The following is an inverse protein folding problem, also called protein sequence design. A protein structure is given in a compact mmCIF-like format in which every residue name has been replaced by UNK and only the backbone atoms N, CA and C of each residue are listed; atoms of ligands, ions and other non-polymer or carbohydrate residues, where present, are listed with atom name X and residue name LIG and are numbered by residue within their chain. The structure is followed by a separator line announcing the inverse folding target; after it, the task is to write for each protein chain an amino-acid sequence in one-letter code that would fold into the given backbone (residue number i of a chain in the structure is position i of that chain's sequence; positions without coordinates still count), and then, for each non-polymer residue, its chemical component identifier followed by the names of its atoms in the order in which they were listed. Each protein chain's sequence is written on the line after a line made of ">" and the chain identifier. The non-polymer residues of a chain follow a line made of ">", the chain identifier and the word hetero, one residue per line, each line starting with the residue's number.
data_IF_022708948963
#
_entry.id   IF_022708948963
#
_cell.length_a   1.000
_cell.length_b   1.000
_cell.length_c   1.000
_cell.angle_alpha   90.00
_cell.angle_beta   90.00
_cell.angle_gamma   90.00
#
_symmetry.space_group_name_H-M   'P 1'
#
loop_
_entity.id
_entity.type
_entity.pdbx_description
1 polymer ?
#
# COMPACT_ATOMS: atom_id res chain seq x y z
N UNK A 1 -8.36 3.39 28.15
CA UNK A 1 -8.22 2.97 26.88
C UNK A 1 -8.80 3.96 25.47
N UNK A 2 -8.33 3.99 24.57
CA UNK A 2 -8.54 4.27 23.56
C UNK A 2 -8.39 3.28 22.00
N UNK A 3 -9.78 3.37 21.64
CA UNK A 3 -9.89 2.01 20.66
C UNK A 3 -10.22 2.65 19.25
N UNK A 4 -9.63 2.57 18.42
CA UNK A 4 -9.40 3.27 16.90
C UNK A 4 -9.75 1.88 15.75
N UNK A 5 -11.74 2.47 15.28
CA UNK A 5 -11.56 1.15 14.36
C UNK A 5 -12.04 2.10 12.71
N UNK A 6 -11.11 1.82 11.77
CA UNK A 6 -11.31 2.49 10.45
C UNK A 6 -12.86 2.02 10.05
N UNK A 7 -13.58 3.39 9.55
CA UNK A 7 -14.74 3.35 8.92
C UNK A 7 -14.91 3.89 7.57
N UNK A 8 -14.55 2.95 6.25
CA UNK A 8 -14.88 3.37 4.44
C UNK A 8 -16.44 2.97 4.94
N UNK A 9 -16.90 4.33 4.09
CA UNK A 9 -18.27 4.74 3.48
C UNK A 9 -18.19 4.89 1.87
N UNK A 10 -19.19 3.82 1.47
CA UNK A 10 -19.10 3.63 -0.13
C UNK A 10 -20.97 4.41 -0.84
N UNK A 11 -20.48 5.32 -1.77
CA UNK A 11 -21.78 5.90 -2.37
C UNK A 11 -22.68 4.90 -2.85
N UNK A 12 -23.85 5.68 -3.31
CA UNK A 12 -24.54 4.27 -3.77
C UNK A 12 -24.39 3.72 -5.48
N UNK A 13 -24.20 2.57 -5.18
CA UNK A 13 -23.84 1.81 -6.40
C UNK A 13 -22.39 0.51 -5.89
N UNK A 14 -22.00 1.26 -4.83
CA UNK A 14 -20.49 0.41 -4.78
C UNK A 14 -20.58 -0.28 -3.76
N UNK A 15 -20.05 -1.49 -3.97
CA UNK A 15 -20.71 -2.73 -3.11
C UNK A 15 -19.40 -2.43 -1.96
N UNK A 16 -19.49 -3.13 -0.28
CA UNK A 16 -18.66 -3.44 0.60
C UNK A 16 -17.34 -4.33 0.16
N UNK A 17 -16.55 -4.46 0.93
CA UNK A 17 -15.21 -5.51 0.44
C UNK A 17 -15.41 -6.61 0.20
N UNK A 18 -16.41 -7.14 0.40
CA UNK A 18 -17.03 -8.47 0.01
C UNK A 18 -16.77 -9.49 -1.66
N UNK A 19 -16.88 -7.98 -2.23
CA UNK A 19 -16.59 -8.35 -3.55
C UNK A 19 -15.53 -7.93 -4.33
N UNK A 20 -14.51 -7.61 -3.79
CA UNK A 20 -13.24 -6.97 -4.50
C UNK A 20 -12.41 -7.99 -4.12
N UNK A 21 -11.90 -8.40 -5.23
CA UNK A 21 -10.73 -9.70 -5.16
C UNK A 21 -9.35 -9.02 -4.71
N UNK A 22 -8.60 -9.18 -3.59
CA UNK A 22 -7.85 -8.15 -2.93
C UNK A 22 -6.44 -8.49 -4.48
N UNK A 23 -6.59 -9.21 -5.30
CA UNK A 23 -5.40 -9.39 -6.75
C UNK A 23 -6.14 -7.87 -7.31
N UNK A 24 -7.46 -7.58 -7.19
CA UNK A 24 -7.86 -6.49 -8.71
C UNK A 24 -7.16 -5.40 -7.57
N UNK A 25 -7.66 -5.04 -6.12
CA UNK A 25 -7.28 -3.55 -5.38
C UNK A 25 -5.33 -3.80 -5.89
N UNK A 26 -4.85 -4.84 -6.12
CA UNK A 26 -3.71 -5.13 -5.77
C UNK A 26 -2.82 -4.66 -7.05
N UNK A 27 -3.68 -4.91 -8.32
CA UNK A 27 -3.45 -4.25 -9.54
C UNK A 27 -3.23 -2.77 -9.74
N UNK A 28 -4.35 -2.28 -9.04
CA UNK A 28 -4.84 -0.65 -9.01
C UNK A 28 -3.40 0.24 -7.75
N UNK A 29 -2.49 -0.49 -7.47
CA UNK A 29 -0.61 0.11 -6.70
C UNK A 29 -0.13 -0.10 -7.55
N UNK A 30 0.68 1.24 -7.05
CA UNK A 30 1.70 1.42 -8.01
C UNK A 30 2.99 2.00 -6.65
N UNK A 31 3.56 1.62 -6.33
CA UNK A 31 4.98 2.06 -5.45
C UNK A 31 6.26 2.26 -6.18
N UNK A 32 6.65 3.65 -5.26
CA UNK A 32 8.09 4.12 -5.81
C UNK A 32 8.96 4.42 -3.72
N UNK A 33 10.08 4.86 -4.46
CA UNK A 33 11.03 5.43 -2.94
C UNK A 33 11.13 6.95 -3.55
N UNK A 34 10.65 7.76 -2.70
CA UNK A 34 11.07 9.07 -2.81
C UNK A 34 12.18 9.46 -2.06
N UNK A 35 12.73 10.38 -2.03
CA UNK A 35 13.70 11.53 -1.24
C UNK A 35 12.93 12.97 -1.49
N UNK A 36 13.21 13.28 0.00
CA UNK A 36 11.93 14.42 0.32
C UNK A 36 12.98 14.99 1.51
N UNK A 37 13.90 16.53 1.58
CA UNK A 37 14.41 16.80 2.88
C UNK A 37 15.88 15.88 3.24
N UNK A 38 16.18 15.26 2.54
CA UNK A 38 17.21 14.20 2.77
C UNK A 38 17.12 13.03 3.55
N UNK A 39 15.71 12.39 3.63
CA UNK A 39 14.67 11.62 4.18
C UNK A 39 14.21 10.61 2.82
N UNK A 40 14.52 9.32 2.91
CA UNK A 40 13.55 8.50 2.31
C UNK A 40 12.76 7.76 2.54
N UNK A 41 11.78 7.91 1.49
CA UNK A 41 9.95 7.05 1.73
C UNK A 41 9.90 6.60 0.85
N UNK A 42 8.83 5.33 1.53
CA UNK A 42 8.21 4.31 0.42
C UNK A 42 7.05 5.05 -0.08
N UNK A 43 6.30 5.73 -1.10
CA UNK A 43 5.35 6.24 -1.57
C UNK A 43 4.63 5.09 -2.20
N UNK A 44 3.39 4.77 -1.90
CA UNK A 44 2.55 3.61 -2.36
C UNK A 44 0.80 4.74 -2.84
N UNK A 45 0.89 4.92 -4.11
CA UNK A 45 -0.32 5.48 -4.74
C UNK A 45 -1.20 4.17 -4.84
N UNK A 46 -2.55 4.32 -4.88
CA UNK A 46 -4.07 3.80 -4.89
C UNK A 46 -4.39 4.26 -6.11
N UNK A 47 -4.61 4.35 -7.69
CA UNK A 47 -5.37 4.10 -8.69
C UNK A 47 -6.77 3.24 -8.86
N UNK A 48 -7.39 3.04 -7.75
CA UNK A 48 -8.91 2.08 -7.83
C UNK A 48 -9.70 3.12 -7.21
N UNK A 49 -10.59 2.57 -7.30
CA UNK A 49 -11.76 3.03 -6.50
C UNK A 49 -12.38 2.98 -4.91
N UNK A 50 -11.14 1.58 -5.03
CA UNK A 50 -11.48 1.19 -3.47
C UNK A 50 -10.30 1.15 -2.50
N UNK A 51 -10.14 1.18 -1.32
CA UNK A 51 -8.83 1.14 -0.31
C UNK A 51 -7.85 0.03 -0.55
N UNK A 52 -6.65 0.02 -0.29
CA UNK A 52 -6.06 -0.90 0.35
C UNK A 52 -5.37 -0.86 1.79
N UNK A 53 -6.11 -2.05 2.27
CA UNK A 53 -4.68 -2.09 3.53
C UNK A 53 -4.04 -2.93 3.17
N UNK A 54 -2.71 -2.59 3.87
CA UNK A 54 -1.69 -3.08 3.73
C UNK A 54 -0.87 -3.55 4.72
N UNK A 55 -0.60 -5.20 4.75
CA UNK A 55 0.44 -5.51 5.78
C UNK A 55 1.70 -6.27 5.60
N UNK A 56 2.23 -7.15 6.22
CA UNK A 56 3.40 -7.69 5.93
C UNK A 56 4.19 -7.11 4.82
N UNK A 57 4.40 -5.88 4.89
CA UNK A 57 5.52 -5.02 3.23
C UNK A 57 7.07 -5.59 3.79
N UNK A 58 7.30 -5.74 2.96
CA UNK A 58 9.05 -5.98 3.07
C UNK A 58 9.75 -5.84 1.10
N UNK A 59 10.43 -5.59 1.72
CA UNK A 59 11.28 -5.50 0.49
C UNK A 59 12.62 -6.64 -0.01
N UNK A 60 12.55 -7.29 -1.65
CA UNK A 60 13.11 -8.29 -2.26
C UNK A 60 12.63 -9.30 -0.91
N UNK A 61 13.88 -10.20 -0.74
CA UNK A 61 13.36 -11.56 -0.22
C UNK A 61 14.03 -12.05 0.92
N UNK A 62 13.52 -10.39 1.82
CA UNK A 62 13.68 -10.00 3.57
C UNK A 62 13.83 -8.63 4.34
N UNK A 63 13.97 -8.06 3.42
CA UNK A 63 13.89 -6.26 4.10
C UNK A 63 12.33 -6.18 4.29
N UNK A 64 12.14 -6.46 5.47
CA UNK A 64 10.87 -6.02 5.86
C UNK A 64 10.53 -4.42 6.39
N UNK A 65 10.07 -3.73 6.04
CA UNK A 65 9.19 -2.48 6.47
C UNK A 65 8.38 -2.74 7.77
N UNK A 66 7.67 -3.79 7.68
CA UNK A 66 6.29 -4.09 8.68
C UNK A 66 5.94 -5.74 8.93
N UNK A 67 6.19 -6.68 9.97
CA UNK A 67 5.05 -7.73 9.86
C UNK A 67 4.01 -7.43 10.06
N UNK A 68 2.90 -6.61 10.38
CA UNK A 68 1.95 -5.77 10.61
C UNK A 68 1.44 -5.26 9.78
N UNK A 69 0.43 -4.27 10.19
CA UNK A 69 -0.57 -3.55 9.62
C UNK A 69 0.63 -2.28 9.12
N UNK A 70 1.27 -1.55 7.84
CA UNK A 70 1.32 -0.87 7.49
C UNK A 70 0.61 0.49 7.23
N UNK A 71 -0.64 0.31 6.76
CA UNK A 71 -1.24 1.60 7.32
C UNK A 71 -2.70 1.17 6.02
N UNK A 72 -3.19 1.87 5.47
CA UNK A 72 -4.32 1.84 4.76
C UNK A 72 -3.99 3.31 3.17
N UNK A 73 -4.31 2.97 2.58
CA UNK A 73 -4.27 3.64 1.08
C UNK A 73 -5.77 3.86 0.31
N UNK A 74 -5.85 5.01 0.36
CA UNK A 74 -7.59 5.66 0.12
C UNK A 74 -7.30 5.03 -1.21
N UNK A 75 -8.91 5.19 -2.38
CA UNK A 75 -9.02 5.51 -3.47
C UNK A 75 -8.79 6.89 -3.91
N UNK A 76 -8.13 6.17 -5.17
CA UNK A 76 -7.27 7.50 -5.77
C UNK A 76 -6.53 8.18 -4.96
N UNK A 77 -5.86 7.98 -3.89
CA UNK A 77 -5.04 8.44 -2.67
C UNK A 77 -3.38 7.95 -2.73
N UNK A 78 -2.43 8.60 -2.17
CA UNK A 78 -1.36 7.92 -2.03
C UNK A 78 -0.53 7.81 -1.02
N UNK A 79 -0.18 7.01 0.32
CA UNK A 79 0.70 6.84 1.54
C UNK A 79 1.95 7.35 1.37
N UNK A 80 2.92 8.11 2.34
CA UNK A 80 4.00 7.88 2.24
C UNK A 80 4.27 7.39 3.58
N UNK A 81 5.64 6.36 3.69
CA UNK A 81 6.20 6.10 5.10
C UNK A 81 7.09 6.14 5.53
N UNK A 82 7.94 6.75 6.14
CA UNK A 82 9.59 6.68 6.29
C UNK A 82 10.46 5.39 6.33
N UNK A 83 11.44 5.56 5.75
CA UNK A 83 12.11 4.32 5.10
C UNK A 83 13.97 4.75 5.70
N UNK A 84 14.58 3.35 6.49
CA UNK A 84 15.87 3.69 6.58
C UNK A 84 16.66 3.94 5.21
N UNK A 85 17.74 4.73 5.34
CA UNK A 85 18.14 5.02 4.33
C UNK A 85 19.21 3.72 4.29
N UNK A 86 19.13 2.69 4.36
CA UNK A 86 19.67 1.35 4.10
C UNK A 86 18.60 0.76 3.21
N UNK A 87 16.96 0.83 3.55
CA UNK A 87 16.54 -0.22 2.96
C UNK A 87 16.80 -0.69 1.53
N UNK A 88 17.08 -1.90 1.36
CA UNK A 88 17.14 -2.12 -0.31
C UNK A 88 15.55 -1.94 -0.89
N UNK A 89 15.74 -1.19 -2.37
CA UNK A 89 14.31 -0.69 -2.79
C UNK A 89 14.10 -1.11 -4.24
N UNK A 90 14.21 -2.41 -4.45
CA UNK A 90 14.17 -3.15 -5.78
C UNK A 90 12.63 -3.48 -6.49
N UNK A 91 12.54 -4.37 -5.56
CA UNK A 91 11.17 -5.00 -5.66
C UNK A 91 9.91 -4.61 -3.97
N UNK A 92 9.05 -4.89 -3.99
CA UNK A 92 7.97 -4.57 -2.75
C UNK A 92 6.84 -5.98 -2.83
N UNK A 93 6.87 -6.46 -2.08
CA UNK A 93 5.90 -7.35 -1.38
C UNK A 93 4.94 -6.69 -0.53
N UNK A 94 3.80 -7.04 -0.79
CA UNK A 94 2.79 -6.48 0.51
C UNK A 94 1.53 -7.46 0.64
N UNK A 95 0.88 -8.04 1.47
CA UNK A 95 -0.83 -8.43 2.09
C UNK A 95 -1.87 -7.40 2.04
N UNK A 96 -2.52 -7.94 0.40
CA UNK A 96 -3.19 -6.69 0.43
C UNK A 96 -4.96 -6.98 0.66
N UNK A 97 -5.36 -5.81 1.58
CA UNK A 97 -6.39 -6.81 1.98
C UNK A 97 -6.76 -7.78 2.94
N UNK A 98 -5.51 -8.44 3.27
CA UNK A 98 -5.77 -9.85 4.10
C UNK A 98 -5.75 -10.98 3.00
N UNK A 99 -5.26 -10.60 1.77
CA UNK A 99 -5.66 -11.77 0.69
C UNK A 99 -3.96 -12.31 0.77
N UNK A 100 -3.52 -13.10 -0.48
CA UNK A 100 -2.16 -13.63 -0.62
C UNK A 100 -1.26 -12.81 -0.64
N UNK A 101 0.12 -12.75 -0.31
CA UNK A 101 1.10 -11.35 -0.33
C UNK A 101 1.44 -11.79 -1.61
N UNK A 102 1.54 -10.32 -2.42
CA UNK A 102 1.78 -9.96 -4.22
C UNK A 102 2.85 -9.58 -4.09
N UNK A 103 3.14 -9.41 -5.21
CA UNK A 103 4.55 -8.18 -5.72
C UNK A 103 3.78 -6.75 -6.51
N UNK A 104 4.25 -5.50 -5.46
CA UNK A 104 3.37 -4.44 -6.32
C UNK A 104 4.28 -4.01 -7.38
N UNK A 105 3.63 -3.09 -8.74
CA UNK A 105 4.24 -2.80 -9.38
C UNK A 105 5.01 -1.80 -9.02
N UNK A 106 5.83 -1.43 -9.32
CA UNK A 106 6.87 -0.42 -9.38
C UNK A 106 6.32 0.64 -10.50
N UNK A 107 5.67 2.28 -10.03
CA UNK A 107 5.35 3.27 -10.55
C UNK A 107 6.33 3.70 -11.05
N UNK A 108 6.17 4.46 -12.27
CA UNK A 108 7.13 5.49 -12.21
C UNK A 108 6.46 6.92 -13.03
N UNK A 109 6.89 8.19 -12.35
CA UNK A 109 6.03 8.82 -13.26
C UNK A 109 6.11 9.06 -14.87
N UNK A 110 4.67 9.53 -15.12
CA UNK A 110 4.89 9.75 -16.91
C UNK A 110 6.07 11.14 -16.99
N UNK A 111 6.80 10.86 -17.99
CA UNK A 111 8.11 11.61 -18.37
C UNK A 111 7.27 13.12 -18.57
#
# INVERSE_FOLDING_TARGET
>A
MRYSLPLFDYGEGAAPEDGAEASEVASMLGWRIIRENGRRYLEVRNRGERHARLTEVAFGQGATVTKGLLGYVLADSYRRWPLEETTPGDTLFARVNGGETVRLARWSPAP
#
